data_IF_369439557770
#
_entry.id   IF_369439557770
#
_cell.length_a   1.000
_cell.length_b   1.000
_cell.length_c   1.000
_cell.angle_alpha   90.00
_cell.angle_beta   90.00
_cell.angle_gamma   90.00
#
_symmetry.space_group_name_H-M   'P 1'
#
loop_
_entity.id
_entity.type
_entity.pdbx_description
1 polymer ?
#
# COMPACT_ATOMS: atom_id res chain seq x y z
N UNK A 1 -9.43 10.86 3.67
CA UNK A 1 -8.04 10.12 4.48
C UNK A 1 -7.15 9.86 3.41
N UNK A 2 -5.63 10.30 3.32
CA UNK A 2 -4.78 9.80 2.69
C UNK A 2 -4.75 8.43 2.26
N UNK A 3 -4.78 7.97 1.30
CA UNK A 3 -5.11 6.66 0.74
C UNK A 3 -3.44 6.04 -0.57
N UNK A 4 -2.89 4.84 0.18
CA UNK A 4 -2.50 4.35 -0.54
C UNK A 4 -3.30 3.54 -1.46
N UNK A 5 -3.10 3.31 -2.69
CA UNK A 5 -3.62 2.03 -3.90
C UNK A 5 -2.69 1.57 -4.39
N UNK A 6 -2.85 0.38 -5.14
CA UNK A 6 -2.27 -0.75 -5.94
C UNK A 6 -2.58 -0.31 -7.47
N UNK A 7 -2.13 -1.22 -8.80
CA UNK A 7 -2.47 -1.48 -9.76
C UNK A 7 -1.73 -2.13 -10.35
N UNK A 8 -1.77 -3.23 -11.15
CA UNK A 8 -1.19 -4.26 -11.32
C UNK A 8 -1.41 -3.97 -13.18
N UNK A 9 0.29 -3.56 -13.63
CA UNK A 9 0.43 -3.57 -15.25
C UNK A 9 0.39 -4.58 -15.64
N UNK A 10 -0.34 -4.89 -16.94
CA UNK A 10 -0.12 -6.34 -17.93
C UNK A 10 1.35 -6.46 -18.48
N UNK A 11 1.25 -7.70 -17.87
CA UNK A 11 2.83 -8.52 -18.00
C UNK A 11 2.88 -9.94 -18.79
N UNK A 12 3.56 -10.65 -19.35
CA UNK A 12 3.63 -12.03 -19.80
C UNK A 12 4.13 -12.73 -18.21
N UNK A 13 4.11 -12.36 -16.93
CA UNK A 13 4.70 -12.90 -15.61
C UNK A 13 3.24 -13.04 -15.05
N UNK A 14 2.16 -12.79 -15.62
CA UNK A 14 0.92 -12.62 -15.29
C UNK A 14 0.68 -14.28 -14.18
N UNK A 15 1.06 -15.60 -14.78
CA UNK A 15 0.78 -16.70 -14.42
C UNK A 15 2.02 -17.27 -13.08
N UNK A 16 2.76 -16.28 -12.76
CA UNK A 16 3.56 -16.23 -11.49
C UNK A 16 2.88 -15.63 -10.15
N UNK A 17 1.81 -14.56 -10.55
CA UNK A 17 1.31 -13.74 -9.84
C UNK A 17 0.24 -13.54 -9.39
N UNK A 18 -0.65 -14.63 -10.11
CA UNK A 18 -2.36 -14.82 -10.28
C UNK A 18 -3.04 -15.58 -9.16
N UNK A 19 -2.02 -16.53 -8.94
CA UNK A 19 -2.26 -17.11 -7.51
C UNK A 19 -2.49 -16.66 -6.11
N UNK A 20 -1.00 -16.04 -6.08
CA UNK A 20 -0.85 -15.24 -5.06
C UNK A 20 -2.13 -14.07 -4.71
N UNK A 21 -2.26 -13.18 -6.04
CA UNK A 21 -3.55 -12.12 -6.13
C UNK A 21 -4.91 -12.78 -5.43
N UNK A 22 -5.03 -13.99 -5.96
CA UNK A 22 -6.18 -14.21 -5.16
C UNK A 22 -6.45 -14.92 -4.33
N UNK A 23 -5.06 -15.48 -3.37
CA UNK A 23 -5.30 -15.83 -2.06
C UNK A 23 -5.06 -14.19 -1.32
N UNK A 24 -4.84 -12.99 -1.94
CA UNK A 24 -4.67 -12.12 -0.98
C UNK A 24 -6.11 -11.48 -0.94
N UNK A 25 -6.82 -11.23 -1.97
CA UNK A 25 -7.42 -10.74 -2.74
C UNK A 25 -8.77 -11.10 -2.45
N UNK A 26 -8.94 -12.65 -2.62
CA UNK A 26 -10.11 -13.47 -2.34
C UNK A 26 -11.18 -12.93 -3.38
N UNK A 27 -10.10 -12.52 -4.74
CA UNK A 27 -10.94 -12.39 -5.99
C UNK A 27 -11.22 -13.28 -6.85
N UNK A 28 -11.94 -13.88 -7.44
CA UNK A 28 -11.76 -14.64 -8.72
C UNK A 28 -10.65 -14.15 -10.23
N UNK A 29 -9.98 -15.15 -11.03
CA UNK A 29 -9.33 -15.36 -12.05
C UNK A 29 -9.60 -14.35 -12.58
N UNK A 30 -11.05 -13.87 -13.22
CA UNK A 30 -11.08 -13.31 -13.99
C UNK A 30 -11.27 -11.79 -13.52
N UNK A 31 -12.28 -12.08 -12.45
CA UNK A 31 -11.90 -10.41 -11.85
C UNK A 31 -10.95 -10.23 -11.72
N UNK A 32 -9.27 -10.65 -11.14
CA UNK A 32 -8.07 -10.28 -11.21
C UNK A 32 -7.57 -9.82 -12.61
N UNK A 33 -7.74 -10.66 -13.75
CA UNK A 33 -7.16 -10.45 -15.40
C UNK A 33 -8.02 -9.23 -15.61
N UNK A 34 -9.60 -8.51 -15.68
CA UNK A 34 -10.55 -7.82 -15.97
C UNK A 34 -9.92 -6.62 -15.03
N UNK A 35 -9.58 -6.36 -13.98
CA UNK A 35 -8.83 -5.61 -13.31
C UNK A 35 -7.24 -4.85 -13.72
N UNK A 36 -6.33 -6.08 -14.11
CA UNK A 36 -4.76 -5.94 -14.90
C UNK A 36 -4.99 -5.77 -16.22
N UNK A 37 -6.52 -5.62 -16.94
CA UNK A 37 -6.37 -5.05 -18.06
C UNK A 37 -6.96 -3.92 -18.45
N UNK A 38 -7.98 -3.37 -17.32
CA UNK A 38 -8.34 -2.03 -17.02
C UNK A 38 -7.41 -1.09 -16.09
N UNK A 39 -6.29 -1.50 -15.67
CA UNK A 39 -5.45 -0.98 -14.81
C UNK A 39 -6.40 -0.53 -14.15
N UNK A 40 -7.15 -1.34 -13.41
CA UNK A 40 -7.89 -0.64 -12.41
C UNK A 40 -7.15 -0.98 -10.41
N UNK A 41 -7.31 -0.42 -9.34
CA UNK A 41 -7.45 -0.65 -8.20
C UNK A 41 -7.24 -1.85 -7.67
N UNK A 42 -6.49 -2.62 -7.50
CA UNK A 42 -6.25 -3.91 -6.58
C UNK A 42 -6.80 -3.90 -5.01
N UNK A 43 -6.05 -3.21 -4.76
CA UNK A 43 -6.39 -2.79 -3.14
C UNK A 43 -5.60 -1.33 -2.64
N UNK A 44 -6.58 -0.71 -1.50
CA UNK A 44 -6.44 0.26 -1.05
C UNK A 44 -6.03 0.27 0.58
N UNK A 45 -5.38 1.19 0.86
CA UNK A 45 -5.30 1.25 2.62
C UNK A 45 -5.15 2.96 2.86
N UNK A 46 -6.16 3.47 3.97
CA UNK A 46 -5.24 4.42 4.94
C UNK A 46 -4.05 4.67 4.84
N UNK A 47 -3.39 5.63 4.53
CA UNK A 47 -1.89 5.97 4.47
C UNK A 47 -1.82 6.10 5.88
N UNK A 48 -2.44 6.49 6.99
CA UNK A 48 -1.64 6.49 7.99
C UNK A 48 -1.74 5.11 9.27
N UNK A 49 -2.50 4.42 8.73
CA UNK A 49 -3.25 3.03 9.46
C UNK A 49 -1.48 2.37 9.02
N UNK A 50 -0.93 1.96 10.28
CA UNK A 50 0.34 1.43 10.10
C UNK A 50 -0.02 -0.31 9.73
N UNK A 51 -0.63 -0.80 10.38
CA UNK A 51 -0.71 -2.03 9.96
C UNK A 51 -1.37 -2.46 8.50
N UNK A 52 -2.35 -1.86 7.82
CA UNK A 52 -2.47 -1.91 6.79
C UNK A 52 -1.56 -1.60 5.59
N UNK A 53 -1.21 -0.62 5.85
CA UNK A 53 0.51 -0.27 5.18
C UNK A 53 1.29 -1.58 5.37
N UNK A 54 1.63 -2.16 6.25
CA UNK A 54 2.52 -3.25 6.67
C UNK A 54 1.82 -4.43 5.88
N UNK A 55 0.39 -4.61 6.04
CA UNK A 55 -0.04 -5.71 5.34
C UNK A 55 0.34 -5.25 3.53
N UNK A 56 -0.03 -4.59 3.02
CA UNK A 56 0.02 -3.90 1.75
C UNK A 56 1.36 -4.39 0.89
N UNK A 57 2.68 -3.45 1.94
CA UNK A 57 3.81 -4.05 1.61
C UNK A 57 4.02 -4.97 1.23
N UNK A 58 3.71 -6.24 2.36
CA UNK A 58 3.63 -7.50 2.24
C UNK A 58 3.78 -8.08 0.55
N UNK A 59 2.36 -7.48 0.45
CA UNK A 59 1.47 -7.77 -1.32
C UNK A 59 2.72 -7.39 -2.13
N UNK A 60 3.02 -5.84 -1.66
CA UNK A 60 3.85 -5.33 -3.12
C UNK A 60 4.91 -6.04 -3.32
N UNK A 61 6.15 -6.32 -2.01
CA UNK A 61 7.03 -7.03 -1.98
C UNK A 61 7.19 -8.51 -2.62
N UNK A 62 6.07 -8.91 -2.46
CA UNK A 62 5.44 -10.56 -2.62
C UNK A 62 5.14 -10.62 -4.34
N UNK A 63 4.64 -9.35 -5.08
CA UNK A 63 4.11 -9.49 -6.39
C UNK A 63 5.18 -8.83 -7.09
N UNK A 64 6.10 -8.02 -6.78
CA UNK A 64 7.76 -7.23 -7.34
C UNK A 64 8.69 -8.66 -7.31
N UNK A 65 9.01 -9.74 -6.17
CA UNK A 65 9.72 -10.76 -6.45
C UNK A 65 8.85 -11.77 -7.49
N UNK A 66 8.05 -11.97 -7.34
CA UNK A 66 7.39 -12.66 -8.52
C UNK A 66 7.48 -12.20 -10.19
N UNK A 67 7.65 -11.29 -10.65
CA UNK A 67 7.97 -9.98 -11.50
C UNK A 67 6.48 -9.33 -11.91
N UNK A 68 5.61 -9.63 -11.08
CA UNK A 68 4.58 -8.20 -11.56
C UNK A 68 5.43 -7.15 -11.27
N UNK A 69 4.51 -6.11 -12.65
CA UNK A 69 4.52 -4.81 -12.43
C UNK A 69 3.71 -3.83 -11.44
N UNK A 70 4.27 -3.62 -10.70
CA UNK A 70 3.27 -3.33 -9.67
C UNK A 70 3.66 -1.42 -10.13
N UNK A 71 2.22 -0.67 -9.73
CA UNK A 71 2.66 0.83 -9.87
C UNK A 71 1.63 1.06 -8.33
N UNK A 72 2.49 1.81 -7.52
CA UNK A 72 1.88 2.41 -6.15
C UNK A 72 0.97 3.70 -6.33
N UNK A 73 0.53 4.17 -5.81
CA UNK A 73 -0.35 5.70 -5.70
C UNK A 73 -0.38 6.06 -4.70
N UNK A 74 -0.74 7.36 -4.67
CA UNK A 74 -1.15 7.98 -2.96
C UNK A 74 -2.32 9.04 -3.43
N UNK A 75 -3.23 8.83 -2.84
CA UNK A 75 -4.52 10.26 -3.01
C UNK A 75 -4.17 11.03 -1.94
N UNK A 76 -3.69 12.47 -1.77
CA UNK A 76 -3.98 13.49 -0.93
C UNK A 76 -5.44 13.42 -0.62
N UNK A 77 -5.60 14.03 0.41
CA UNK A 77 -7.17 15.13 1.09
C UNK A 77 -7.59 16.27 0.63
N UNK A 78 -5.87 17.05 0.27
CA UNK A 78 -6.59 18.49 0.19
C UNK A 78 -6.57 18.79 -1.12
N UNK A 79 -6.50 17.83 -2.17
CA UNK A 79 -7.19 18.16 -3.90
C UNK A 79 -7.96 18.55 -3.79
N UNK A 80 -8.58 20.06 -4.03
CA UNK A 80 -9.72 20.34 -4.81
C UNK A 80 -9.83 20.01 -5.90
N UNK A 81 -10.53 18.59 -5.63
CA UNK A 81 -10.43 17.80 -7.38
C UNK A 81 -10.71 16.87 -7.70
N UNK A 82 -11.28 15.99 -8.53
CA UNK A 82 -11.56 14.36 -8.80
C UNK A 82 -10.70 14.06 -8.11
N UNK A 83 -10.20 12.81 -7.51
CA UNK A 83 -9.61 12.07 -6.39
C UNK A 83 -8.20 11.69 -7.40
N UNK A 84 -7.28 13.00 -7.13
CA UNK A 84 -5.74 12.56 -8.48
C UNK A 84 -4.85 11.47 -7.85
N UNK A 85 -5.31 10.26 -7.77
CA UNK A 85 -4.19 9.60 -7.46
C UNK A 85 -2.76 9.62 -7.97
N UNK A 86 -1.72 10.15 -7.31
CA UNK A 86 -0.73 10.45 -8.09
C UNK A 86 0.63 8.90 -7.86
N UNK A 87 0.67 8.94 -8.56
CA UNK A 87 1.91 7.31 -8.75
C UNK A 87 3.42 8.12 -8.18
N UNK A 88 3.71 7.08 -7.50
CA UNK A 88 4.86 7.13 -6.57
C UNK A 88 5.16 5.74 -6.61
N UNK A 89 7.09 6.10 -6.46
CA UNK A 89 7.77 5.33 -6.82
C UNK A 89 7.48 4.16 -5.18
N UNK A 90 8.46 2.79 -5.46
CA UNK A 90 8.31 1.97 -4.32
C UNK A 90 9.35 2.78 -3.19
N UNK A 91 10.19 3.28 -3.31
CA UNK A 91 10.90 4.23 -2.59
C UNK A 91 10.23 4.99 -1.76
N UNK A 92 9.55 5.60 -2.26
CA UNK A 92 8.65 6.77 -1.56
C UNK A 92 7.50 6.21 -0.27
N UNK A 93 6.76 5.07 -1.02
CA UNK A 93 6.32 4.58 -0.25
C UNK A 93 7.00 3.50 0.57
N UNK A 94 7.98 3.52 0.80
CA UNK A 94 9.08 2.60 1.59
C UNK A 94 9.76 3.85 3.05
N UNK A 95 9.73 4.99 2.56
CA UNK A 95 10.29 6.19 3.15
C UNK A 95 8.49 6.75 3.78
N UNK A 96 7.23 6.95 3.45
CA UNK A 96 6.24 7.14 3.90
C UNK A 96 5.48 6.27 5.38
N UNK A 97 5.92 4.69 5.28
CA UNK A 97 6.36 3.61 5.88
C UNK A 97 7.17 4.36 6.89
N UNK A 98 8.40 4.47 6.48
CA UNK A 98 9.12 4.55 7.89
C UNK A 98 8.89 5.85 8.47
N UNK A 99 8.91 7.07 7.75
CA UNK A 99 8.21 8.19 8.86
C UNK A 99 7.21 8.02 9.58
N UNK A 100 6.06 7.28 9.20
CA UNK A 100 4.98 6.93 9.86
C UNK A 100 5.40 6.06 11.40
N UNK A 101 6.40 5.26 11.06
CA UNK A 101 7.15 4.52 12.37
C UNK A 101 7.72 5.03 13.18
N UNK A 102 8.69 6.04 12.74
CA UNK A 102 9.16 7.21 13.60
C UNK A 102 8.65 7.96 14.14
N UNK A 103 7.04 8.18 13.87
CA UNK A 103 6.37 9.14 14.51
C UNK A 103 5.60 8.07 15.43
N UNK A 104 5.33 7.37 15.22
CA UNK A 104 4.73 6.26 16.54
C UNK A 104 5.60 6.12 17.60
N UNK A 105 7.13 5.86 17.15
CA UNK A 105 7.43 5.47 18.05
C UNK A 105 8.33 6.86 19.51
N UNK A 106 8.03 7.69 18.61
CA UNK A 106 8.36 9.10 19.44
C UNK A 106 6.84 9.77 19.88
N UNK A 107 5.77 9.30 19.68
CA UNK A 107 4.84 9.28 20.57
C UNK A 107 4.67 8.32 21.72
N UNK A 108 4.97 7.14 21.48
CA UNK A 108 4.96 6.10 22.76
C UNK A 108 6.77 6.43 23.67
N UNK A 109 7.56 7.21 23.07
CA UNK A 109 8.89 7.40 24.11
C UNK A 109 7.92 8.35 24.90
N UNK A 110 7.55 9.68 24.35
CA UNK A 110 6.28 10.76 24.91
C UNK A 110 5.64 10.09 26.07
N UNK A 111 5.31 9.29 26.09
CA UNK A 111 3.54 8.66 26.32
C UNK A 111 4.56 8.34 27.79
N UNK A 112 5.53 7.52 27.75
CA UNK A 112 6.27 6.57 28.86
C UNK A 112 6.88 7.38 29.31
N UNK A 113 7.29 8.53 29.43
CA UNK A 113 8.40 9.49 29.55
C UNK A 113 7.08 9.99 30.91
N UNK A 114 6.20 10.59 30.04
CA UNK A 114 5.22 10.77 31.14
C UNK A 114 4.56 10.47 32.24
N UNK A 115 4.77 9.15 32.09
CA UNK A 115 4.58 8.48 33.04
C UNK A 115 5.32 8.09 34.18
N UNK A 116 6.95 8.08 33.88
CA UNK A 116 8.05 7.98 34.71
C UNK A 116 8.10 9.38 35.81
N UNK A 117 7.49 10.55 35.61
CA UNK A 117 7.36 11.70 35.84
C UNK A 117 6.27 11.93 36.75
N UNK A 118 5.19 11.13 36.47
CA UNK A 118 4.10 11.42 37.40
C UNK A 118 3.74 10.20 38.64
N UNK A 119 5.47 9.37 38.79
CA UNK A 119 5.00 8.46 39.88
C UNK A 119 6.37 9.27 41.14
#
# INVERSE_FOLDING_TARGET
>A
MSKIAIRISPNDALHTYIVPLRKYTGLGITDIKNKIENEDCFAETDANDIDDMQNLKGLVDNLLKLGAKVKIFESDKYGEGIFDYQEISHQEFMNHMNRLKEIMEELQDYDDALVDIST
#
